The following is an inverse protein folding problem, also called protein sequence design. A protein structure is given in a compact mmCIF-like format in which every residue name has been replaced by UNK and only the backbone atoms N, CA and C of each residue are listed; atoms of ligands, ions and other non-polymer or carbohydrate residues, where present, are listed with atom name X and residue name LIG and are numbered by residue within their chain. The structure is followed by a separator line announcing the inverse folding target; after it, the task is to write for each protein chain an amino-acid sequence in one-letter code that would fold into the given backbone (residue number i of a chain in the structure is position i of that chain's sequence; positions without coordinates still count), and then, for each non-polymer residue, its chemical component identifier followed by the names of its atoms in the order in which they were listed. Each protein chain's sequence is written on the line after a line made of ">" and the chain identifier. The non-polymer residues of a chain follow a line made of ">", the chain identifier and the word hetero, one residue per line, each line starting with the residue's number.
data_IF_107827942449
#
_entry.id   IF_107827942449
#
_cell.length_a   1.000
_cell.length_b   1.000
_cell.length_c   1.000
_cell.angle_alpha   90.00
_cell.angle_beta   90.00
_cell.angle_gamma   90.00
#
_symmetry.space_group_name_H-M   'P 1'
#
loop_
_entity.id
_entity.type
_entity.pdbx_description
1 polymer ?
#
# COMPACT_ATOMS: atom_id res chain seq x y z
N UNK A 1 1.10 13.13 -12.07
CA UNK A 1 0.53 12.03 -11.79
C UNK A 1 1.76 11.59 -10.95
N UNK A 2 2.37 11.22 -10.11
CA UNK A 2 3.22 10.45 -9.75
C UNK A 2 3.47 9.06 -8.27
N UNK A 3 4.46 8.45 -8.61
CA UNK A 3 4.20 6.88 -8.05
C UNK A 3 5.80 6.67 -7.59
N UNK A 4 5.85 6.48 -6.20
CA UNK A 4 5.03 6.73 -5.00
C UNK A 4 4.64 7.55 -4.69
N UNK A 5 3.57 8.13 -4.14
CA UNK A 5 3.31 9.34 -3.50
C UNK A 5 2.73 9.42 -2.08
N UNK A 6 2.58 8.42 -1.29
CA UNK A 6 1.98 7.84 0.08
C UNK A 6 2.76 8.58 1.27
N UNK A 7 3.77 9.28 1.19
CA UNK A 7 4.74 9.90 2.11
C UNK A 7 3.62 10.62 2.46
N UNK A 8 3.30 11.67 1.98
CA UNK A 8 2.20 13.04 2.09
C UNK A 8 2.91 13.94 2.59
N UNK A 9 2.17 15.16 2.96
CA UNK A 9 2.77 16.57 3.73
C UNK A 9 1.93 17.09 4.84
N UNK A 10 1.32 15.94 5.08
CA UNK A 10 0.61 16.07 6.68
C UNK A 10 -0.50 17.54 6.47
N UNK A 11 -0.45 18.41 7.17
CA UNK A 11 -1.06 19.24 7.91
C UNK A 11 -0.59 20.58 6.43
N UNK A 12 0.99 20.67 5.56
CA UNK A 12 1.41 21.78 5.59
C UNK A 12 0.51 22.59 4.44
N UNK A 13 0.76 23.80 4.97
CA UNK A 13 -0.38 24.74 4.18
C UNK A 13 -0.23 24.91 2.56
N UNK A 14 -0.98 24.65 1.66
CA UNK A 14 -0.75 24.54 0.30
C UNK A 14 0.13 23.65 -0.33
N UNK A 15 0.55 22.97 0.27
CA UNK A 15 0.09 21.89 -0.18
C UNK A 15 -0.55 20.84 -0.57
N UNK A 16 -0.55 20.23 -1.32
CA UNK A 16 -1.49 18.50 -1.83
C UNK A 16 -1.92 18.12 -0.49
N UNK A 17 -3.27 17.74 -0.01
CA UNK A 17 -3.88 17.08 0.83
C UNK A 17 -3.36 15.12 0.71
N UNK A 18 -3.06 15.03 2.15
CA UNK A 18 -2.80 13.42 2.22
C UNK A 18 -3.82 12.59 1.10
N UNK A 19 -5.16 12.89 1.05
CA UNK A 19 -5.86 12.00 0.43
C UNK A 19 -5.85 12.06 -1.32
N UNK A 20 -5.60 13.51 -1.68
CA UNK A 20 -5.04 13.45 -2.96
C UNK A 20 -3.69 13.64 -3.27
N UNK A 21 -3.17 12.87 -2.62
CA UNK A 21 -1.89 12.71 -2.91
C UNK A 21 -1.97 10.90 -2.95
N UNK A 22 -2.64 10.03 -1.96
CA UNK A 22 -3.04 9.07 -2.27
C UNK A 22 -4.29 8.82 -3.24
N UNK A 23 -4.77 9.53 -3.60
CA UNK A 23 -5.78 9.16 -4.85
C UNK A 23 -4.65 9.39 -6.29
N UNK A 24 -3.77 10.21 -6.12
CA UNK A 24 -2.74 10.01 -7.32
C UNK A 24 -1.64 8.92 -7.45
N UNK A 25 -1.55 8.25 -6.38
CA UNK A 25 -1.02 6.97 -6.03
C UNK A 25 -1.73 6.48 -6.60
N UNK A 26 -2.72 6.07 -6.12
CA UNK A 26 -4.29 4.80 -6.88
C UNK A 26 -4.20 5.18 -8.29
N UNK A 27 -4.61 6.45 -8.88
CA UNK A 27 -4.78 6.48 -9.85
C UNK A 27 -3.64 5.88 -10.86
N UNK A 28 -2.39 6.26 -10.42
CA UNK A 28 -0.96 5.91 -11.13
C UNK A 28 -1.54 4.25 -11.40
N UNK A 29 -1.26 3.98 -10.07
CA UNK A 29 -0.96 2.58 -9.96
C UNK A 29 -2.22 1.86 -11.00
N UNK A 30 -3.29 2.13 -11.18
CA UNK A 30 -4.21 1.29 -12.13
C UNK A 30 -4.00 1.94 -13.35
N UNK A 31 -3.56 2.78 -13.70
CA UNK A 31 -3.41 3.16 -14.99
C UNK A 31 -2.08 2.18 -15.54
N UNK A 32 -0.95 1.57 -14.42
CA UNK A 32 -0.06 1.01 -14.86
C UNK A 32 -0.54 -0.50 -15.12
N UNK A 33 -1.84 -0.93 -14.14
CA UNK A 33 -2.69 -2.46 -14.08
C UNK A 33 -2.99 -2.90 -15.39
N UNK A 34 -4.02 -1.46 -16.10
CA UNK A 34 -4.76 -1.59 -17.22
C UNK A 34 -4.10 -1.60 -18.20
N UNK A 35 -3.15 -0.85 -18.39
CA UNK A 35 -2.33 -0.80 -19.66
C UNK A 35 -0.96 -2.33 -19.78
N UNK A 36 -0.99 -2.56 -18.52
CA UNK A 36 -0.31 -4.07 -18.19
C UNK A 36 -1.23 -5.11 -18.79
N UNK A 37 -2.23 -5.32 -18.53
CA UNK A 37 -3.42 -6.47 -18.41
C UNK A 37 -4.36 -6.08 -19.94
N UNK A 38 -3.97 -5.15 -20.56
CA UNK A 38 -4.40 -4.79 -22.26
C UNK A 38 -2.99 -5.44 -23.41
N UNK A 39 -1.63 -5.39 -22.58
CA UNK A 39 -0.80 -5.66 -23.17
C UNK A 39 -0.87 -7.48 -23.83
N UNK A 40 0.18 -7.55 -25.01
CA UNK A 40 0.25 -9.19 -25.12
C UNK A 40 0.82 -9.85 -23.92
N UNK A 41 1.81 -9.44 -23.38
CA UNK A 41 2.63 -10.06 -22.52
C UNK A 41 1.43 -10.73 -21.33
N UNK A 42 -0.02 -10.06 -20.86
CA UNK A 42 -0.92 -9.95 -19.61
C UNK A 42 -1.03 -11.53 -19.38
N UNK A 43 -1.29 -12.58 -20.45
CA UNK A 43 -1.44 -14.13 -20.22
C UNK A 43 -0.29 -14.50 -19.52
N UNK A 44 1.11 -13.95 -19.12
CA UNK A 44 2.06 -14.40 -18.49
C UNK A 44 2.65 -13.48 -17.47
N UNK A 45 1.77 -12.83 -17.18
CA UNK A 45 1.85 -11.42 -16.19
C UNK A 45 1.31 -11.99 -14.82
N UNK A 46 2.18 -11.64 -13.42
CA UNK A 46 1.57 -11.20 -12.16
C UNK A 46 2.08 -10.51 -11.33
N UNK A 47 1.34 -9.58 -11.30
CA UNK A 47 1.88 -8.14 -10.39
C UNK A 47 1.67 -8.06 -9.03
N UNK A 48 2.81 -8.04 -8.52
CA UNK A 48 2.58 -7.58 -6.90
C UNK A 48 2.47 -6.58 -6.34
N UNK A 49 1.41 -5.79 -5.31
CA UNK A 49 1.73 -4.38 -4.84
C UNK A 49 1.78 -4.58 -3.49
N UNK A 50 2.87 -4.22 -2.55
CA UNK A 50 2.94 -3.81 -1.35
C UNK A 50 3.97 -2.58 -0.83
N UNK A 51 3.53 -2.09 0.01
CA UNK A 51 4.49 -0.94 0.67
C UNK A 51 6.01 -1.66 0.87
N UNK A 52 6.70 -1.27 1.21
CA UNK A 52 8.03 -1.27 1.84
C UNK A 52 7.75 -2.13 3.43
N UNK A 53 7.15 -0.75 4.10
CA UNK A 53 6.58 -1.31 5.33
C UNK A 53 4.99 -0.92 5.59
N UNK A 54 4.82 -0.83 7.10
CA UNK A 54 3.65 -0.83 7.48
C UNK A 54 3.10 0.71 8.05
N UNK A 55 4.55 1.53 7.55
CA UNK A 55 4.25 3.04 7.94
C UNK A 55 4.09 3.01 9.61
N UNK A 56 4.16 4.23 10.37
CA UNK A 56 3.87 4.12 12.17
C UNK A 56 2.27 4.18 12.10
N UNK A 57 1.71 4.06 11.25
CA UNK A 57 0.14 3.76 11.11
C UNK A 57 -0.48 2.88 11.98
N UNK A 58 -1.30 3.34 13.01
CA UNK A 58 -2.02 2.34 14.37
C UNK A 58 -2.97 1.29 13.14
N UNK A 59 -2.71 0.02 13.42
CA UNK A 59 -3.01 -0.94 13.20
C UNK A 59 -4.48 -1.43 13.93
N UNK A 60 -5.67 -2.06 13.97
CA UNK A 60 -5.83 -2.82 15.69
C UNK A 60 -5.79 -4.24 15.59
N UNK A 61 -5.01 -5.17 14.34
CA UNK A 61 -4.51 -6.43 14.52
C UNK A 61 -3.39 -6.40 14.58
N UNK A 62 -2.26 -5.50 14.03
CA UNK A 62 -0.95 -5.58 13.92
C UNK A 62 -0.18 -4.58 13.32
N UNK A 63 0.46 -3.39 14.21
CA UNK A 63 1.45 -2.61 13.90
C UNK A 63 1.95 -2.42 12.76
N UNK A 64 2.56 -3.86 11.92
CA UNK A 64 3.28 -4.16 10.90
C UNK A 64 2.83 -4.73 9.53
N UNK A 65 1.07 -4.77 10.31
CA UNK A 65 -0.09 -5.30 8.42
C UNK A 65 0.08 -3.95 7.67
N UNK A 66 0.41 -4.62 6.72
CA UNK A 66 0.56 -3.76 5.13
C UNK A 66 -0.53 -4.18 4.10
N UNK A 67 -0.81 -3.31 3.10
CA UNK A 67 -1.70 -3.94 1.76
C UNK A 67 -0.94 -5.08 1.15
N UNK A 68 -1.22 -5.95 0.71
CA UNK A 68 -0.81 -6.57 -0.63
C UNK A 68 -1.69 -7.51 -1.94
N UNK A 69 -1.87 -6.53 -2.86
CA UNK A 69 -2.58 -6.80 -4.13
C UNK A 69 -1.87 -7.23 -4.65
N UNK A 70 -2.70 -8.09 -5.78
CA UNK A 70 -2.11 -9.06 -6.64
C UNK A 70 -3.08 -9.15 -8.10
N UNK A 71 -2.50 -9.18 -9.12
CA UNK A 71 -3.04 -8.68 -10.53
C UNK A 71 -2.23 -10.01 -11.62
N UNK A 72 -2.91 -10.49 -11.93
CA UNK A 72 -2.85 -11.67 -13.16
C UNK A 72 -4.13 -12.09 -13.65
N UNK A 73 -4.01 -12.71 -15.15
CA UNK A 73 -5.29 -13.51 -15.40
C UNK A 73 -5.53 -15.10 -14.22
N UNK A 74 -4.42 -15.58 -13.35
CA UNK A 74 -4.62 -16.29 -12.52
C UNK A 74 -5.03 -16.19 -11.29
N UNK A 75 -4.80 -14.49 -11.12
CA UNK A 75 -5.07 -13.88 -9.94
C UNK A 75 -6.59 -14.33 -9.85
N UNK A 76 -7.21 -14.23 -8.38
CA UNK A 76 -8.84 -14.64 -7.76
C UNK A 76 -9.20 -13.42 -7.74
N UNK A 77 -10.30 -13.08 -9.00
CA UNK A 77 -11.10 -11.86 -8.33
C UNK A 77 -11.88 -11.60 -7.25
N UNK A 78 -12.23 -10.60 -7.09
CA UNK A 78 -13.43 -9.80 -6.25
C UNK A 78 -13.23 -10.74 -5.27
N UNK A 79 -12.07 -11.18 -4.12
CA UNK A 79 -12.13 -12.11 -3.20
C UNK A 79 -10.71 -11.53 -2.41
N UNK A 80 -11.12 -11.42 -1.04
CA UNK A 80 -10.29 -11.16 0.00
C UNK A 80 -9.13 -12.25 0.51
N UNK A 81 -8.21 -12.47 0.14
CA UNK A 81 -7.38 -13.72 0.94
C UNK A 81 -6.79 -13.43 2.41
N UNK A 82 -7.67 -13.64 3.59
CA UNK A 82 -7.26 -13.89 5.02
C UNK A 82 -6.42 -15.00 5.63
N UNK A 83 -5.38 -15.43 4.51
CA UNK A 83 -3.89 -16.06 5.10
C UNK A 83 -2.82 -15.07 5.30
N UNK A 84 -2.60 -15.49 6.50
CA UNK A 84 -1.08 -14.92 7.35
C UNK A 84 -0.12 -15.01 5.86
N UNK A 85 0.60 -13.59 5.36
CA UNK A 85 1.40 -13.22 4.56
C UNK A 85 2.53 -12.40 5.11
N UNK A 86 3.22 -12.25 4.82
CA UNK A 86 4.66 -11.81 4.81
C UNK A 86 5.00 -11.37 3.60
N UNK A 87 5.97 -10.57 3.58
CA UNK A 87 7.46 -10.17 2.53
C UNK A 87 8.32 -11.22 1.68
N UNK A 88 8.35 -12.00 2.79
CA UNK A 88 9.34 -13.77 2.18
C UNK A 88 8.18 -14.13 1.18
N UNK A 89 6.76 -14.40 1.84
CA UNK A 89 5.93 -15.31 1.24
C UNK A 89 5.96 -14.71 -0.31
N UNK A 90 5.98 -13.10 -0.69
CA UNK A 90 5.99 -13.10 -2.05
C UNK A 90 7.13 -13.03 -2.71
N UNK A 91 8.22 -13.14 -2.15
CA UNK A 91 9.20 -13.46 -2.60
C UNK A 91 9.60 -15.46 -3.06
N UNK A 92 8.84 -15.91 -2.19
CA UNK A 92 8.69 -17.08 -2.21
C UNK A 92 7.71 -17.80 -3.50
N UNK A 93 6.79 -17.12 -3.53
CA UNK A 93 5.47 -16.85 -5.11
C UNK A 93 6.05 -17.00 -6.24
N UNK A 94 7.48 -15.92 -6.13
CA UNK A 94 7.74 -15.48 -7.18
C UNK A 94 8.96 -16.29 -7.84
N UNK A 95 9.91 -17.40 -6.85
CA UNK A 95 10.42 -17.87 -7.17
C UNK A 95 9.69 -19.20 -7.43
N UNK A 96 8.53 -19.24 -6.95
CA UNK A 96 8.25 -20.38 -7.52
C UNK A 96 7.42 -20.38 -9.21
N UNK A 97 6.58 -19.44 -9.09
CA UNK A 97 6.42 -19.02 -10.42
C UNK A 97 7.42 -18.75 -11.59
N UNK A 98 8.51 -18.19 -11.20
CA UNK A 98 10.32 -18.75 -11.65
C UNK A 98 10.81 -20.32 -12.14
N UNK A 99 10.32 -21.04 -11.25
CA UNK A 99 11.06 -21.72 -11.14
C UNK A 99 12.76 -22.13 -10.51
N UNK A 100 12.81 -21.02 -9.91
CA UNK A 100 13.59 -20.26 -8.94
C UNK A 100 14.10 -21.56 -7.54
N UNK A 101 14.93 -21.76 -6.87
CA UNK A 101 15.17 -22.10 -5.72
C UNK A 101 15.69 -20.89 -4.83
N UNK A 102 14.70 -21.06 -3.51
CA UNK A 102 14.95 -20.05 -2.47
C UNK A 102 16.36 -19.60 -2.06
N UNK A 103 16.29 -18.34 -1.60
CA UNK A 103 17.39 -17.39 -1.62
C UNK A 103 17.91 -17.74 0.11
N UNK A 104 16.88 -18.53 0.94
CA UNK A 104 17.21 -18.30 2.62
C UNK A 104 16.52 -19.27 2.75
N UNK A 105 16.23 -19.71 3.98
CA UNK A 105 15.88 -20.55 5.06
C UNK A 105 14.37 -19.42 5.55
N UNK A 106 14.16 -18.05 5.40
CA UNK A 106 12.88 -16.77 5.74
C UNK A 106 12.00 -17.36 4.44
N UNK A 107 11.99 -17.54 2.87
CA UNK A 107 11.59 -17.39 2.10
C UNK A 107 11.04 -18.79 2.18
N UNK A 108 11.98 -19.91 1.86
CA UNK A 108 12.03 -21.45 2.15
C UNK A 108 10.95 -21.89 2.77
N UNK A 109 10.69 -21.21 4.49
CA UNK A 109 9.68 -21.45 5.61
C UNK A 109 8.89 -20.82 4.95
N UNK A 110 8.14 -19.56 4.17
CA UNK A 110 7.02 -19.00 3.69
C UNK A 110 6.19 -19.77 3.77
N UNK A 111 4.66 -18.87 3.57
CA UNK A 111 3.36 -19.13 3.21
C UNK A 111 3.41 -18.68 1.75
N UNK A 112 3.48 -19.74 0.85
CA UNK A 112 3.25 -19.23 -0.69
C UNK A 112 1.92 -18.54 -0.83
N UNK A 113 1.34 -18.20 -1.63
CA UNK A 113 0.95 -17.10 -2.12
C UNK A 113 -0.53 -18.18 -2.81
N UNK A 114 -0.33 -19.23 -2.71
CA UNK A 114 -1.35 -20.02 -3.70
C UNK A 114 -2.91 -19.55 -3.82
N UNK A 115 -3.15 -19.57 -2.33
CA UNK A 115 -4.60 -18.81 -2.27
C UNK A 115 -5.20 -17.83 -2.92
N UNK A 116 -3.97 -16.52 -3.82
CA UNK A 116 -4.40 -15.50 -4.26
C UNK A 116 -4.81 -15.92 -5.66
N UNK A 117 -4.53 -17.51 -5.89
CA UNK A 117 -4.39 -17.91 -7.62
C UNK A 117 -5.25 -19.02 -7.97
N UNK A 118 -5.89 -18.83 -9.30
CA UNK A 118 -6.61 -19.96 -9.37
C UNK A 118 -5.77 -20.68 -10.75
N UNK A 119 -6.19 -22.07 -10.94
CA UNK A 119 -5.47 -22.64 -12.49
C UNK A 119 -6.55 -22.14 -13.69
N UNK A 120 -7.19 -21.84 -13.55
CA UNK A 120 -7.99 -21.29 -14.79
C UNK A 120 -7.89 -19.98 -14.84
N UNK A 121 -7.35 -19.30 -15.85
CA UNK A 121 -7.22 -18.16 -16.36
C UNK A 121 -8.58 -17.34 -16.74
N UNK A 122 -8.40 -15.84 -15.96
CA UNK A 122 -9.44 -14.79 -16.68
C UNK A 122 -8.76 -13.85 -17.35
N UNK A 123 -8.86 -13.74 -18.88
CA UNK A 123 -8.43 -12.93 -19.23
C UNK A 123 -8.46 -11.30 -19.36
N UNK A 124 -9.71 -11.13 -18.64
CA UNK A 124 -10.25 -9.57 -18.66
C UNK A 124 -9.54 -9.02 -18.00
N UNK A 125 -9.46 -7.97 -19.13
CA UNK A 125 -8.60 -6.97 -18.71
C UNK A 125 -8.71 -6.29 -17.52
N UNK A 126 -7.96 -5.31 -16.81
CA UNK A 126 -8.64 -4.25 -16.31
C UNK A 126 -8.64 -3.20 -16.43
N UNK A 127 -9.86 -2.37 -16.03
CA UNK A 127 -10.27 -1.50 -16.32
C UNK A 127 -9.70 0.12 -14.91
N UNK A 128 -9.25 0.68 -14.79
CA UNK A 128 -8.86 1.32 -13.87
C UNK A 128 -10.19 2.26 -13.58
N UNK A 129 -10.32 2.68 -12.21
CA UNK A 129 -11.77 3.34 -11.68
C UNK A 129 -11.11 4.47 -12.10
N UNK A 130 -12.36 5.08 -12.53
CA UNK A 130 -11.98 7.14 -12.56
C UNK A 130 -11.96 7.75 -11.08
N UNK A 131 -10.66 8.82 -11.19
CA UNK A 131 -10.39 8.73 -9.51
C UNK A 131 -11.69 10.10 -9.44
N UNK A 132 -12.14 9.69 -8.32
CA UNK A 132 -13.63 10.64 -7.58
C UNK A 132 -12.93 12.14 -6.84
N UNK A 133 -11.75 11.71 -6.13
CA UNK A 133 -11.04 12.95 -4.95
C UNK A 133 -9.99 13.67 -6.41
N UNK A 134 -10.11 15.13 -6.17
CA UNK A 134 -9.73 16.39 -6.82
C UNK A 134 -8.12 16.09 -6.29
N UNK A 135 -7.35 15.68 -7.52
CA UNK A 135 -5.95 15.17 -7.43
C UNK A 135 -5.00 16.81 -6.90
N UNK A 136 -6.05 17.98 -7.28
CA UNK A 136 -5.40 19.56 -7.08
C UNK A 136 -5.54 20.08 -5.66
N UNK A 137 -6.34 19.29 -4.90
CA UNK A 137 -6.61 19.43 -3.58
C UNK A 137 -5.34 19.63 -2.80
N UNK A 138 -5.42 21.30 -2.37
CA UNK A 138 -4.40 21.42 -1.67
C UNK A 138 -5.21 21.98 -0.24
N UNK A 139 -3.96 20.80 1.04
CA UNK A 139 -4.18 22.02 2.29
C UNK A 139 -4.50 23.90 2.92
N UNK A 140 -5.24 23.89 3.28
CA UNK A 140 -5.94 25.60 3.39
C UNK A 140 -4.50 26.47 3.79
N UNK A 141 -4.44 27.14 3.14
CA UNK A 141 -3.38 28.57 3.43
C UNK A 141 -3.51 28.72 4.74
N UNK A 142 -4.52 28.30 5.86
CA UNK A 142 -4.50 28.08 6.97
C UNK A 142 -3.75 27.12 7.99
N UNK A 143 -4.24 26.19 7.27
CA UNK A 143 -3.41 25.53 8.26
C UNK A 143 -1.97 25.70 8.35
N UNK A 144 -1.22 24.97 9.34
CA UNK A 144 0.11 25.33 10.02
C UNK A 144 0.49 23.54 9.95
N UNK A 145 1.40 23.25 9.82
CA UNK A 145 2.13 21.70 9.83
C UNK A 145 2.72 22.26 11.20
N UNK A 146 2.98 21.36 12.51
CA UNK A 146 3.89 22.02 13.34
C UNK A 146 5.48 20.84 12.92
N UNK A 147 5.31 20.12 12.02
CA UNK A 147 6.76 19.75 11.02
C UNK A 147 7.49 20.61 10.12
N UNK A 148 8.95 20.59 10.38
CA UNK A 148 9.43 21.49 9.56
C UNK A 148 9.40 21.41 8.15
N UNK A 149 9.48 22.18 7.52
CA UNK A 149 9.30 21.82 6.35
C UNK A 149 10.28 21.07 5.19
N UNK A 150 11.49 20.91 6.31
CA UNK A 150 12.81 20.55 5.38
C UNK A 150 12.61 18.90 5.89
N UNK A 151 11.95 18.25 6.84
CA UNK A 151 11.38 17.36 7.22
C UNK A 151 10.71 16.33 6.46
N UNK A 152 9.64 17.33 5.50
CA UNK A 152 8.90 16.65 4.83
C UNK A 152 9.19 17.00 3.55
N UNK A 153 10.28 17.35 3.16
CA UNK A 153 11.17 17.49 1.61
C UNK A 153 11.38 15.66 1.49
N UNK A 154 12.62 15.24 2.63
CA UNK A 154 12.99 13.73 2.51
C UNK A 154 11.85 12.90 3.04
N UNK A 155 12.37 11.15 2.74
CA UNK A 155 11.08 10.52 3.02
C UNK A 155 11.71 9.92 4.58
N UNK A 156 11.06 9.37 5.90
CA UNK A 156 11.46 9.06 6.53
C UNK A 156 12.20 9.82 7.95
N UNK A 157 12.06 11.64 7.68
CA UNK A 157 13.28 12.55 8.19
C UNK A 157 11.93 12.87 9.20
N UNK A 158 10.44 13.23 9.00
CA UNK A 158 9.41 13.56 9.63
C UNK A 158 9.26 13.34 10.99
N UNK A 159 9.18 13.47 11.91
CA UNK A 159 8.42 12.72 13.50
C UNK A 159 7.32 12.17 12.92
N UNK A 160 7.39 10.89 13.07
CA UNK A 160 6.09 10.20 12.29
C UNK A 160 5.03 10.05 13.09
N UNK A 161 5.13 10.37 14.02
CA UNK A 161 3.87 10.62 15.45
C UNK A 161 2.93 11.77 15.09
N UNK A 162 3.82 12.51 14.79
CA UNK A 162 3.75 13.87 14.66
C UNK A 162 3.06 14.24 13.42
N UNK A 163 3.17 13.52 12.39
CA UNK A 163 2.72 12.98 11.00
C UNK A 163 1.68 12.36 11.01
N UNK A 164 1.46 11.73 11.34
CA UNK A 164 0.31 10.58 11.74
C UNK A 164 -0.83 11.27 12.12
N UNK A 165 -0.50 12.09 13.51
CA UNK A 165 -1.52 12.90 13.86
C UNK A 165 -1.73 14.18 12.96
N UNK A 166 -0.77 14.57 12.25
CA UNK A 166 -1.60 15.80 11.19
C UNK A 166 -2.35 15.07 9.91
N UNK A 167 -2.06 13.48 9.54
CA UNK A 167 -2.87 13.21 8.66
C UNK A 167 -4.03 12.57 9.23
N UNK A 168 -4.22 12.32 10.20
CA UNK A 168 -5.27 11.41 10.54
C UNK A 168 -6.20 12.95 10.90
N UNK A 169 -5.97 14.08 11.58
CA UNK A 169 -6.61 15.42 11.93
C UNK A 169 -6.96 15.93 10.15
N UNK A 170 -6.53 15.39 9.34
CA UNK A 170 -6.78 16.26 7.93
C UNK A 170 -7.88 15.50 7.31
N UNK A 171 -7.89 13.82 7.55
CA UNK A 171 -9.02 13.20 7.08
C UNK A 171 -10.10 12.60 7.95
N UNK A 172 -10.00 12.94 9.30
CA UNK A 172 -11.22 12.67 10.40
C UNK A 172 -10.82 13.78 11.51
N UNK A 173 -11.44 14.71 11.08
CA UNK A 173 -11.44 15.95 12.16
C UNK A 173 -12.08 15.59 12.83
N UNK A 174 -11.92 16.49 14.38
CA UNK A 174 -12.46 16.06 15.67
C UNK A 174 -12.45 14.52 16.06
N UNK A 175 -12.02 14.00 15.36
CA UNK A 175 -12.15 12.58 15.62
C UNK A 175 -11.00 12.09 16.98
N UNK A 176 -10.90 11.33 17.70
CA UNK A 176 -9.91 11.25 18.56
C UNK A 176 -8.51 9.85 17.68
N UNK A 177 -7.45 10.28 18.07
CA UNK A 177 -6.54 9.34 17.09
C UNK A 177 -6.19 8.17 17.39
N UNK A 178 -6.28 6.91 17.11
CA UNK A 178 -6.55 5.52 17.33
C UNK A 178 -5.41 5.40 18.37
N UNK A 179 -5.13 4.88 19.46
CA UNK A 179 -4.32 4.23 20.03
C UNK A 179 -3.60 3.40 19.64
N UNK A 180 -2.28 3.25 19.61
CA UNK A 180 -1.89 2.20 19.61
C UNK A 180 -1.67 1.03 20.60
N UNK A 181 -2.61 -0.08 19.79
CA UNK A 181 -2.35 -1.13 20.80
C UNK A 181 -1.19 -1.84 21.33
N UNK A 182 -0.50 -1.73 22.36
CA UNK A 182 0.21 -2.69 22.22
C UNK A 182 0.26 -3.92 23.10
N UNK A 183 0.39 -5.39 22.18
CA UNK A 183 0.42 -6.40 22.40
C UNK A 183 1.14 -7.27 23.41
N UNK A 184 1.27 -7.20 24.46
CA UNK A 184 2.54 -7.03 25.50
C UNK A 184 1.93 -9.47 25.24
N UNK A 185 2.62 -9.67 24.91
CA UNK A 185 2.60 -11.37 24.68
C UNK A 185 2.66 -11.69 25.96
N UNK A 186 1.30 -11.96 26.51
CA UNK A 186 1.50 -13.03 27.92
C UNK A 186 1.57 -14.25 27.40
N UNK A 187 2.62 -15.00 27.54
CA UNK A 187 2.53 -16.25 27.12
C UNK A 187 2.15 -16.94 28.17
N UNK A 188 1.66 -17.96 27.48
CA UNK A 188 0.75 -19.10 28.29
C UNK A 188 1.36 -20.56 27.07
#
# INVERSE_FOLDING_TARGET
>A
MWLPRDHTYGRRGSSPTPRAMVADNDLALGQIVERLSQSPAWPSLAIFVLEDDAQNGPDHVDAHRSVLLVASPYARHGVVDSTFYTTASVVLSIEQILGLAPLSQYDAAATPLWNAFSRRPDSTSFAHVPNVWPLSELNPRAFRSTIPDADLAEADVADEAELNREIWESVRPHQRLPAARRAILHGR
#
